data_IF_023967623953
#
_entry.id   IF_023967623953
#
_cell.length_a   1.000
_cell.length_b   1.000
_cell.length_c   1.000
_cell.angle_alpha   90.00
_cell.angle_beta   90.00
_cell.angle_gamma   90.00
#
_symmetry.space_group_name_H-M   'P 1'
#
loop_
_entity.id
_entity.type
_entity.pdbx_description
1 polymer ?
#
# COMPACT_ATOMS: atom_id res chain seq x y z
N UNK A 1 21.16 -10.31 -2.98
CA UNK A 1 20.90 -9.73 -3.40
C UNK A 1 19.89 -8.90 -2.52
N UNK A 2 20.04 -8.46 -1.39
CA UNK A 2 18.69 -7.55 -0.65
C UNK A 2 17.93 -6.74 -2.05
N UNK A 3 17.02 -7.09 -2.46
CA UNK A 3 16.44 -6.28 -3.61
C UNK A 3 15.92 -5.26 -2.90
N UNK A 4 16.52 -4.13 -3.48
CA UNK A 4 16.17 -2.43 -2.62
C UNK A 4 14.64 -2.72 -3.32
N UNK A 5 13.37 -2.26 -2.01
CA UNK A 5 11.90 -2.01 -2.93
C UNK A 5 12.12 -0.54 -3.01
N UNK A 6 11.73 -0.35 -4.06
CA UNK A 6 11.47 0.91 -4.77
C UNK A 6 10.70 2.26 -3.69
N UNK A 7 11.61 2.91 -3.79
CA UNK A 7 11.50 4.23 -2.84
C UNK A 7 11.03 5.73 -3.77
N UNK A 8 10.00 6.22 -3.47
CA UNK A 8 9.06 6.97 -4.36
C UNK A 8 9.59 8.67 -3.60
N UNK A 9 9.33 9.84 -4.38
CA UNK A 9 9.50 11.24 -3.72
C UNK A 9 7.70 11.76 -3.73
N UNK A 10 7.48 12.16 -3.46
CA UNK A 10 6.08 12.79 -3.34
C UNK A 10 5.63 12.93 -4.49
N UNK A 11 5.79 13.76 -5.53
CA UNK A 11 5.47 13.79 -7.00
C UNK A 11 5.38 12.29 -7.74
N UNK A 12 6.29 11.44 -7.52
CA UNK A 12 6.36 9.99 -8.52
C UNK A 12 5.46 9.06 -7.67
N UNK A 13 5.19 9.35 -6.52
CA UNK A 13 4.62 8.67 -6.03
C UNK A 13 3.00 9.17 -6.50
N UNK A 14 2.55 10.68 -6.27
CA UNK A 14 0.99 10.76 -6.62
C UNK A 14 1.23 10.65 -7.84
N UNK A 15 1.63 10.16 -8.79
CA UNK A 15 1.51 9.77 -10.14
C UNK A 15 1.50 8.28 -10.33
N UNK A 16 1.33 7.93 -9.14
CA UNK A 16 0.68 6.42 -8.93
C UNK A 16 -0.60 6.24 -8.60
N UNK A 17 -1.42 7.20 -8.14
CA UNK A 17 -2.52 6.89 -7.59
C UNK A 17 -2.98 6.26 -6.68
N UNK A 18 -2.11 6.89 -5.21
CA UNK A 18 -2.33 6.12 -4.04
C UNK A 18 -3.52 6.27 -3.82
N UNK A 19 -4.07 4.86 -2.72
CA UNK A 19 -5.41 4.48 -2.06
C UNK A 19 -4.77 4.67 -0.49
N UNK A 20 -5.52 5.44 -0.36
CA UNK A 20 -5.18 5.29 1.71
C UNK A 20 -5.82 4.32 2.05
N UNK A 21 -4.99 3.32 2.69
CA UNK A 21 -5.70 2.13 3.33
C UNK A 21 -5.79 2.32 5.25
N UNK A 22 -4.82 2.56 5.62
CA UNK A 22 -4.80 2.99 7.51
C UNK A 22 -4.30 3.85 7.68
N UNK A 23 -4.61 4.60 8.88
CA UNK A 23 -4.01 5.99 9.31
C UNK A 23 -3.36 4.56 10.94
N UNK A 24 -2.19 4.35 11.35
CA UNK A 24 -1.67 4.04 12.63
C UNK A 24 -0.89 5.11 13.05
N UNK A 25 -1.26 5.26 14.08
CA UNK A 25 -0.57 6.54 15.52
C UNK A 25 -0.10 7.71 14.05
N UNK A 26 0.79 8.26 13.93
CA UNK A 26 0.99 9.41 13.18
C UNK A 26 1.83 8.60 11.88
N UNK A 27 1.14 7.55 11.32
CA UNK A 27 1.59 7.08 9.95
C UNK A 27 0.37 6.84 9.35
N UNK A 28 0.52 7.10 7.93
CA UNK A 28 -0.48 6.35 7.29
C UNK A 28 -0.07 5.51 6.31
N UNK A 29 -0.51 4.58 5.59
CA UNK A 29 -0.30 3.85 4.94
C UNK A 29 -1.36 3.75 3.61
N UNK A 30 -0.67 3.04 2.45
CA UNK A 30 -1.18 3.17 1.29
C UNK A 30 -0.86 2.42 0.56
N UNK A 31 -1.76 2.00 -0.34
CA UNK A 31 -1.89 1.12 -1.68
C UNK A 31 -1.65 1.41 -2.41
N UNK A 32 -0.80 1.10 -3.40
CA UNK A 32 -0.77 1.28 -5.01
C UNK A 32 -0.55 0.16 -5.58
N UNK A 33 -1.10 0.39 -6.95
CA UNK A 33 -1.06 -0.22 -8.34
C UNK A 33 -0.76 -0.59 -8.86
N UNK A 34 0.43 -1.71 -8.80
CA UNK A 34 1.44 -1.84 -10.24
C UNK A 34 1.31 -3.07 -10.55
N UNK A 35 2.26 -3.89 -10.28
CA UNK A 35 1.81 -5.41 -10.95
C UNK A 35 0.44 -6.30 -10.07
N UNK A 36 1.41 -5.45 -8.50
CA UNK A 36 0.67 -6.29 -7.30
C UNK A 36 0.36 -5.24 -6.40
N UNK A 37 -0.45 -5.15 -5.99
CA UNK A 37 -0.80 -4.01 -4.95
C UNK A 37 0.32 -4.03 -3.79
N UNK A 38 0.42 -3.02 -3.52
CA UNK A 38 1.96 -2.85 -2.89
C UNK A 38 1.76 -1.66 -1.60
N UNK A 39 2.20 -1.75 -0.52
CA UNK A 39 1.38 -0.98 0.44
C UNK A 39 2.72 -0.18 0.95
N UNK A 40 2.80 1.26 0.53
CA UNK A 40 3.88 2.44 1.06
C UNK A 40 3.21 3.03 2.57
N UNK A 41 4.61 3.90 2.95
CA UNK A 41 4.03 4.72 3.67
C UNK A 41 4.98 5.94 4.20
N UNK A 42 4.58 7.40 4.27
CA UNK A 42 5.61 8.24 4.44
C UNK A 42 6.73 7.96 5.40
N UNK A 43 8.02 7.89 4.55
CA UNK A 43 9.14 8.19 6.00
C UNK A 43 9.48 9.79 5.78
N UNK A 44 8.94 10.38 6.87
CA UNK A 44 9.89 12.17 7.42
C UNK A 44 11.14 12.27 7.43
N UNK A 45 11.95 11.08 8.09
CA UNK A 45 13.56 11.35 7.98
C UNK A 45 14.45 11.35 6.69
N UNK A 46 13.86 10.28 5.57
CA UNK A 46 14.13 10.49 4.48
C UNK A 46 13.19 10.97 3.05
N UNK A 47 12.22 11.56 3.50
CA UNK A 47 11.51 12.76 3.18
C UNK A 47 10.84 11.93 1.50
N UNK A 48 10.50 10.64 2.09
CA UNK A 48 10.11 9.44 0.78
C UNK A 48 8.94 8.45 1.08
N UNK A 49 8.16 8.03 0.60
CA UNK A 49 7.41 7.23 0.28
C UNK A 49 8.24 5.66 0.25
N UNK A 50 8.16 4.81 1.38
CA UNK A 50 8.89 3.02 1.44
C UNK A 50 8.00 2.23 1.43
N UNK A 51 8.31 1.24 0.78
CA UNK A 51 7.80 -0.03 0.69
C UNK A 51 7.50 -0.23 2.31
N UNK A 52 6.18 -1.06 2.75
CA UNK A 52 5.98 -1.42 4.14
C UNK A 52 6.88 -2.61 4.92
N UNK A 53 7.10 -3.48 3.84
CA UNK A 53 7.89 -4.71 4.53
C UNK A 53 9.04 -4.00 5.32
N UNK A 54 9.85 -3.37 5.42
CA UNK A 54 10.93 -2.99 6.93
C UNK A 54 9.91 -2.75 7.52
N UNK A 55 9.08 -2.04 7.86
CA UNK A 55 7.88 -1.12 9.01
C UNK A 55 7.38 -2.20 9.41
N UNK A 56 6.63 -3.55 8.48
CA UNK A 56 5.70 -4.40 8.80
C UNK A 56 5.88 -5.17 9.95
N UNK A 57 7.18 -6.00 9.57
CA UNK A 57 7.88 -6.83 11.22
C UNK A 57 8.29 -5.89 12.35
N UNK A 58 7.95 -4.44 12.09
CA UNK A 58 8.36 -3.75 13.59
C UNK A 58 7.15 -3.53 14.04
N UNK A 59 5.87 -3.52 13.38
CA UNK A 59 4.69 -3.20 13.76
C UNK A 59 4.10 -4.32 15.31
N UNK A 60 3.33 -3.73 15.97
CA UNK A 60 2.89 -4.81 16.68
C UNK A 60 1.75 -5.96 15.76
N UNK A 61 1.65 -7.57 16.45
CA UNK A 61 1.06 -8.37 15.65
C UNK A 61 -0.79 -7.49 15.27
N UNK A 62 -1.14 -7.03 16.01
CA UNK A 62 -2.34 -6.44 15.92
C UNK A 62 -2.20 -5.43 14.57
N UNK A 63 -1.87 -4.77 14.23
CA UNK A 63 -1.30 -3.79 13.72
C UNK A 63 -0.93 -3.98 12.32
N UNK A 64 -0.23 -5.36 11.90
CA UNK A 64 0.05 -6.19 11.24
C UNK A 64 -1.01 -6.78 9.95
N UNK A 65 -2.06 -7.20 11.26
CA UNK A 65 -3.11 -8.30 11.20
C UNK A 65 -4.46 -7.36 10.77
N UNK A 66 -4.27 -6.10 10.90
CA UNK A 66 -5.51 -4.90 10.18
C UNK A 66 -5.07 -4.60 8.46
N UNK A 67 -3.77 -4.51 8.51
CA UNK A 67 -3.06 -4.05 7.42
C UNK A 67 -3.24 -4.85 6.07
N UNK A 68 -2.69 -6.44 6.53
CA UNK A 68 -3.09 -7.23 5.62
C UNK A 68 -4.74 -7.46 5.59
N UNK A 69 -5.95 -6.84 6.36
CA UNK A 69 -7.08 -7.62 6.03
C UNK A 69 -7.30 -6.44 5.26
N UNK A 70 -6.74 -5.13 5.93
CA UNK A 70 -7.21 -3.73 4.64
C UNK A 70 -6.89 -3.45 2.82
N UNK A 71 -5.64 -4.67 3.03
CA UNK A 71 -4.81 -4.72 1.46
C UNK A 71 -5.69 -6.21 1.11
N UNK A 72 -6.37 -7.04 1.53
CA UNK A 72 -7.17 -8.00 0.74
C UNK A 72 -8.32 -7.45 0.34
N UNK A 73 -8.98 -6.72 1.40
CA UNK A 73 -10.18 -6.04 0.93
C UNK A 73 -10.44 -5.26 -0.03
N UNK A 74 -8.67 -4.33 -0.32
CA UNK A 74 -8.77 -3.36 -1.44
C UNK A 74 -8.54 -4.36 -2.51
N UNK A 75 -7.82 -5.47 -2.75
CA UNK A 75 -7.51 -6.66 -3.56
C UNK A 75 -8.88 -7.08 -4.07
N UNK A 76 -9.82 -7.24 -3.38
CA UNK A 76 -11.33 -7.81 -3.49
C UNK A 76 -12.03 -7.09 -3.95
N UNK A 77 -12.49 -5.99 -3.82
CA UNK A 77 -12.94 -4.53 -4.02
C UNK A 77 -12.96 -4.63 -5.95
N UNK A 78 -11.24 -4.19 -5.78
CA UNK A 78 -11.16 -4.26 -7.46
C UNK A 78 -11.20 -5.16 -8.14
N UNK A 79 -10.90 -6.70 -7.53
CA UNK A 79 -11.24 -7.81 -8.47
C UNK A 79 -12.39 -7.76 -8.88
N UNK A 80 -13.68 -7.47 -8.03
CA UNK A 80 -14.89 -7.70 -8.14
C UNK A 80 -15.36 -6.06 -8.72
N UNK A 81 -15.02 -5.00 -8.72
CA UNK A 81 -15.23 -4.20 -9.97
C UNK A 81 -14.50 -4.26 -11.17
N UNK A 82 -13.44 -5.03 -11.50
CA UNK A 82 -12.67 -5.56 -12.61
C UNK A 82 -13.67 -6.70 -13.72
N UNK A 83 -14.18 -7.60 -12.72
CA UNK A 83 -15.72 -8.35 -13.14
C UNK A 83 -16.47 -7.93 -13.38
N UNK A 84 -17.25 -6.89 -12.47
CA UNK A 84 -18.72 -6.50 -13.14
C UNK A 84 -18.00 -5.55 -14.18
N UNK A 85 -16.77 -4.90 -15.16
CA UNK A 85 -16.93 -4.25 -15.78
C UNK A 85 -16.64 -5.29 -17.27
N UNK A 86 -16.98 -6.78 -16.90
CA UNK A 86 -16.77 -8.02 -17.94
C UNK A 86 -18.44 -8.48 -18.31
N UNK A 87 -19.00 -8.09 -17.12
CA UNK A 87 -20.46 -8.46 -17.87
C UNK A 87 -21.49 -7.68 -17.88
N UNK A 88 -21.01 -6.61 -18.52
CA UNK A 88 -21.66 -5.74 -19.75
C UNK A 88 -21.38 -5.60 -20.86
N UNK A 89 -20.66 -7.13 -21.37
CA UNK A 89 -20.35 -7.10 -22.83
C UNK A 89 -21.39 -8.28 -23.33
#
# INVERSE_FOLDING_TARGET
MLCEYPEFTEEEFFNLEPTTLIEIKDTVYFAVELLEPQIYYWDCNKNKYIHVIYKFATLEDFWQDILLQELEEYQQVRLEAEDNKMDFI
#
